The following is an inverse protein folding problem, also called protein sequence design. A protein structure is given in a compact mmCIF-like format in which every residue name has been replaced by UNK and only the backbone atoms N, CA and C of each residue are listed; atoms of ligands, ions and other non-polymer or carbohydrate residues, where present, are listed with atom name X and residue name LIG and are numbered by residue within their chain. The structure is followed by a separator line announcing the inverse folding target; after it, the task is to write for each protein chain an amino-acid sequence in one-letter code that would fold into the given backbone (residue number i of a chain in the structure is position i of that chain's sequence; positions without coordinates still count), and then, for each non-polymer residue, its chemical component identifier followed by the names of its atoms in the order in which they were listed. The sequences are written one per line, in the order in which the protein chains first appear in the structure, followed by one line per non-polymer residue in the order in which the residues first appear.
data_IF_592585376451
#
_entry.id   IF_592585376451
#
_cell.length_a   1.000
_cell.length_b   1.000
_cell.length_c   1.000
_cell.angle_alpha   90.00
_cell.angle_beta   90.00
_cell.angle_gamma   90.00
#
_symmetry.space_group_name_H-M   'P 1'
#
loop_
_entity.id
_entity.type
_entity.pdbx_description
1 polymer ?
#
# COMPACT_ATOMS: atom_id res chain seq x y z
N UNK A 1 -7.13 5.68 -14.11
CA UNK A 1 -8.82 6.88 -13.30
C UNK A 1 -9.37 5.97 -11.80
N UNK A 2 -8.86 5.53 -10.75
CA UNK A 2 -8.93 5.05 -9.51
C UNK A 2 -9.14 6.05 -8.66
N UNK A 3 -8.78 7.37 -8.96
CA UNK A 3 -8.61 8.22 -7.50
C UNK A 3 -10.28 9.09 -7.15
N UNK A 4 -11.35 8.72 -7.99
CA UNK A 4 -12.15 9.24 -7.64
C UNK A 4 -13.19 8.68 -6.74
N UNK A 5 -13.34 7.11 -6.68
CA UNK A 5 -14.22 6.48 -5.48
C UNK A 5 -12.96 6.29 -4.29
N UNK A 6 -11.92 6.91 -3.88
CA UNK A 6 -10.73 6.50 -3.22
C UNK A 6 -11.35 7.06 -1.73
N UNK A 7 -11.93 7.81 -1.21
CA UNK A 7 -13.34 7.75 -0.19
C UNK A 7 -14.48 7.45 -0.21
N UNK A 8 -14.93 7.63 -1.23
CA UNK A 8 -16.26 7.14 -1.77
C UNK A 8 -16.35 5.32 -1.09
N UNK A 9 -15.78 5.01 -1.50
CA UNK A 9 -15.81 3.21 -1.16
C UNK A 9 -15.75 3.16 0.09
N UNK A 10 -15.30 3.76 1.18
CA UNK A 10 -14.93 3.57 2.37
C UNK A 10 -16.28 4.06 2.81
N UNK A 11 -17.08 4.73 2.64
CA UNK A 11 -18.32 5.20 3.48
C UNK A 11 -19.41 4.29 3.69
N UNK A 12 -19.73 3.04 3.09
CA UNK A 12 -20.37 1.99 3.79
C UNK A 12 -20.27 1.72 5.10
N UNK A 13 -19.10 2.13 5.22
CA UNK A 13 -18.48 1.53 6.60
C UNK A 13 -18.56 2.41 8.45
N UNK A 14 -19.24 3.77 7.87
CA UNK A 14 -19.71 4.83 8.39
C UNK A 14 -20.67 4.47 9.49
N UNK A 15 -22.06 3.49 8.74
CA UNK A 15 -23.43 2.79 8.90
C UNK A 15 -22.81 2.20 10.55
N UNK A 16 -23.94 2.33 11.82
CA UNK A 16 -23.61 1.75 12.64
C UNK A 16 -24.72 0.40 12.87
N UNK A 17 -26.01 0.83 12.22
CA UNK A 17 -26.98 0.28 12.45
C UNK A 17 -27.27 -0.58 11.28
N UNK A 18 -28.16 -1.71 12.14
CA UNK A 18 -28.47 -3.09 10.99
C UNK A 18 -30.09 -2.89 10.75
N UNK A 19 -31.08 -2.82 11.94
CA UNK A 19 -31.96 -2.86 11.68
C UNK A 19 -32.94 -1.48 11.09
N UNK A 20 -32.38 0.14 11.71
CA UNK A 20 -32.67 1.29 10.77
C UNK A 20 -31.69 2.05 10.66
N UNK A 21 -31.84 2.59 9.34
CA UNK A 21 -30.68 3.50 8.49
C UNK A 21 -29.41 2.40 8.07
N UNK A 22 -30.02 1.30 7.39
CA UNK A 22 -29.00 0.19 7.39
C UNK A 22 -28.63 0.64 5.60
N UNK A 23 -29.41 1.89 5.09
CA UNK A 23 -28.64 1.81 3.52
C UNK A 23 -27.56 2.57 3.77
N UNK A 24 -27.11 3.53 5.18
CA UNK A 24 -25.80 3.55 5.19
C UNK A 24 -24.91 2.84 4.88
N UNK A 25 -24.92 1.51 5.08
CA UNK A 25 -23.81 0.40 4.88
C UNK A 25 -24.21 0.25 3.20
N UNK A 26 -24.92 -0.12 2.66
CA UNK A 26 -25.17 0.06 1.21
C UNK A 26 -24.88 1.32 0.20
N UNK A 27 -24.51 2.64 0.46
CA UNK A 27 -24.23 3.37 -0.18
C UNK A 27 -23.38 3.06 -1.43
N UNK A 28 -23.74 3.56 -2.26
CA UNK A 28 -23.69 3.69 -3.69
C UNK A 28 -23.73 4.88 -4.50
N UNK A 29 -22.79 4.56 -4.95
CA UNK A 29 -21.87 6.22 -5.79
C UNK A 29 -21.48 5.68 -7.48
N UNK A 30 -22.57 6.18 -8.52
CA UNK A 30 -22.32 5.60 -9.85
C UNK A 30 -21.01 6.25 -10.77
N UNK A 31 -20.06 5.27 -10.81
CA UNK A 31 -19.02 6.21 -11.77
C UNK A 31 -19.11 6.45 -12.53
N UNK A 32 -20.23 6.73 -13.09
CA UNK A 32 -20.07 7.84 -14.33
C UNK A 32 -20.55 9.58 -13.34
N UNK A 33 -20.95 9.42 -12.52
CA UNK A 33 -21.25 11.06 -11.82
C UNK A 33 -20.09 11.18 -11.28
N UNK A 34 -19.57 10.34 -10.91
CA UNK A 34 -18.02 11.07 -10.05
C UNK A 34 -16.49 11.10 -10.52
N UNK A 35 -16.66 9.87 -12.21
CA UNK A 35 -15.49 10.34 -13.34
C UNK A 35 -16.37 10.69 -14.59
N UNK A 36 -16.59 11.60 -14.98
CA UNK A 36 -17.00 12.49 -16.47
C UNK A 36 -15.90 11.66 -17.47
N UNK A 37 -14.84 11.44 -17.09
CA UNK A 37 -13.46 10.76 -18.27
C UNK A 37 -13.84 9.30 -18.29
N UNK A 38 -14.13 8.51 -17.78
CA UNK A 38 -14.57 7.07 -18.05
C UNK A 38 -16.26 7.34 -18.44
N UNK A 39 -16.86 8.11 -18.12
CA UNK A 39 -18.11 8.50 -19.13
C UNK A 39 -17.97 8.97 -20.87
N UNK A 40 -17.20 9.67 -20.95
CA UNK A 40 -16.66 10.03 -21.84
C UNK A 40 -16.24 8.96 -22.99
N UNK A 41 -15.09 8.10 -21.77
CA UNK A 41 -14.57 7.02 -22.74
C UNK A 41 -15.65 5.96 -22.96
N UNK A 42 -16.55 5.37 -22.00
CA UNK A 42 -17.51 5.01 -22.33
C UNK A 42 -18.40 4.88 -23.86
N UNK A 43 -18.52 6.26 -23.91
CA UNK A 43 -19.15 6.38 -24.99
C UNK A 43 -18.61 6.92 -25.91
N UNK A 44 -17.26 7.13 -26.11
CA UNK A 44 -16.60 7.09 -27.52
C UNK A 44 -16.22 5.77 -27.71
N UNK A 45 -16.23 4.72 -26.84
CA UNK A 45 -16.09 3.07 -27.29
C UNK A 45 -17.48 2.76 -27.49
N UNK A 46 -18.69 3.07 -27.20
CA UNK A 46 -19.75 2.22 -27.69
C UNK A 46 -20.14 3.02 -29.00
N UNK A 47 -19.87 4.28 -29.53
CA UNK A 47 -19.73 4.83 -30.76
C UNK A 47 -18.95 4.23 -31.55
N UNK A 48 -17.61 3.77 -31.38
CA UNK A 48 -16.48 2.76 -31.91
C UNK A 48 -17.22 1.79 -32.32
N UNK A 49 -17.90 1.01 -31.59
CA UNK A 49 -18.66 -0.59 -31.88
C UNK A 49 -19.78 -0.45 -32.57
N UNK A 50 -20.55 0.93 -32.45
CA UNK A 50 -21.76 1.02 -33.47
C UNK A 50 -20.92 1.45 -34.93
N UNK A 51 -19.59 1.90 -35.19
CA UNK A 51 -19.20 2.26 -36.69
C UNK A 51 -18.15 0.80 -36.88
N UNK A 52 -17.82 0.05 -36.20
CA UNK A 52 -17.16 -1.02 -36.89
C UNK A 52 -17.96 -2.14 -37.39
N UNK A 53 -19.31 -2.37 -36.35
CA UNK A 53 -20.40 -3.14 -36.68
C UNK A 53 -20.95 -2.78 -37.83
N UNK A 54 -21.18 -1.73 -38.31
CA UNK A 54 -21.68 -1.09 -39.22
C UNK A 54 -20.98 -0.72 -40.94
N UNK A 55 -19.23 -1.23 -40.69
CA UNK A 55 -18.62 -1.46 -41.68
C UNK A 55 -18.34 -2.16 -41.64
N UNK A 56 -18.15 -3.57 -40.92
CA UNK A 56 -17.23 -4.89 -41.00
C UNK A 56 -18.43 -5.97 -41.89
N UNK A 57 -19.78 -5.77 -41.56
CA UNK A 57 -21.15 -6.45 -41.93
C UNK A 57 -20.44 -8.31 -41.46
N UNK A 58 -20.76 -9.41 -41.98
CA UNK A 58 -21.11 -10.55 -41.59
C UNK A 58 -19.56 -10.83 -42.21
N UNK A 59 -17.93 -10.40 -42.14
CA UNK A 59 -17.03 -10.10 -42.21
C UNK A 59 -16.22 -10.26 -40.93
N UNK A 60 -14.97 -10.36 -40.91
CA UNK A 60 -14.02 -10.35 -39.62
C UNK A 60 -14.28 -9.38 -38.56
N UNK A 61 -14.95 -9.83 -37.48
CA UNK A 61 -15.51 -9.29 -36.64
C UNK A 61 -14.07 -8.76 -35.24
N UNK A 62 -12.94 -8.37 -36.24
CA UNK A 62 -11.75 -8.73 -34.76
C UNK A 62 -12.17 -7.32 -34.18
N UNK A 63 -12.40 -5.88 -35.08
CA UNK A 63 -12.83 -4.58 -34.33
C UNK A 63 -13.60 -4.64 -33.39
N UNK A 64 -14.55 -5.13 -33.77
CA UNK A 64 -15.93 -4.67 -32.47
C UNK A 64 -15.26 -5.70 -31.11
N UNK A 65 -14.80 -6.84 -31.60
CA UNK A 65 -14.67 -7.81 -30.27
C UNK A 65 -13.33 -6.94 -29.46
N UNK A 66 -12.40 -6.28 -30.04
CA UNK A 66 -11.24 -4.89 -29.79
C UNK A 66 -12.06 -4.37 -28.60
N UNK A 67 -13.17 -3.29 -29.48
CA UNK A 67 -14.03 -2.09 -28.74
C UNK A 67 -14.39 -2.63 -27.32
N UNK A 68 -15.23 -4.04 -27.55
CA UNK A 68 -16.08 -4.55 -26.64
C UNK A 68 -15.29 -5.08 -25.28
N UNK A 69 -13.93 -5.73 -25.75
CA UNK A 69 -13.43 -6.32 -24.64
C UNK A 69 -12.20 -5.45 -23.71
N UNK A 70 -11.89 -4.11 -24.18
CA UNK A 70 -11.43 -3.13 -23.97
C UNK A 70 -12.56 -1.94 -23.00
N UNK A 71 -13.88 -1.85 -23.47
CA UNK A 71 -14.62 -1.20 -22.57
C UNK A 71 -14.67 -2.13 -21.66
N UNK A 72 -15.27 -3.36 -21.75
CA UNK A 72 -15.13 -4.81 -20.01
C UNK A 72 -14.11 -3.73 -19.45
N UNK A 73 -12.78 -4.52 -19.67
CA UNK A 73 -11.39 -4.38 -18.62
C UNK A 73 -11.19 -2.68 -18.44
N UNK A 74 -11.94 -1.56 -18.69
CA UNK A 74 -12.42 -0.44 -18.44
C UNK A 74 -13.39 -0.42 -17.09
N UNK A 75 -14.33 -0.81 -17.52
CA UNK A 75 -15.34 -1.36 -16.50
C UNK A 75 -14.99 -1.89 -15.58
N UNK A 76 -13.93 -2.84 -15.72
CA UNK A 76 -13.56 -3.83 -14.66
C UNK A 76 -12.63 -3.11 -13.61
N UNK A 77 -11.85 -2.53 -14.34
CA UNK A 77 -10.89 -1.82 -13.78
C UNK A 77 -11.51 -0.34 -12.88
N UNK A 78 -12.65 -0.09 -13.34
CA UNK A 78 -13.24 0.96 -12.18
C UNK A 78 -13.71 0.52 -11.21
N UNK A 79 -14.68 -1.14 -11.34
CA UNK A 79 -15.24 -1.88 -10.43
C UNK A 79 -14.17 -2.57 -9.49
N UNK A 80 -13.06 -2.79 -10.15
CA UNK A 80 -11.89 -3.22 -8.63
C UNK A 80 -11.91 -1.61 -7.88
N UNK A 81 -11.42 -0.89 -8.73
CA UNK A 81 -10.90 -0.07 -7.63
C UNK A 81 -12.17 1.14 -6.70
N UNK A 82 -12.98 0.45 -6.97
CA UNK A 82 -14.18 0.65 -5.99
C UNK A 82 -14.25 -0.20 -4.83
N UNK A 83 -13.82 -1.72 -4.96
CA UNK A 83 -14.09 -2.41 -4.21
C UNK A 83 -13.44 -2.48 -2.80
N UNK A 84 -14.20 -2.81 -1.59
CA UNK A 84 -13.64 -3.30 -0.69
C UNK A 84 -14.58 -4.11 0.33
N UNK A 85 -13.81 -5.00 1.18
CA UNK A 85 -14.75 -5.70 2.07
C UNK A 85 -15.73 -5.27 3.08
N UNK A 86 -16.75 -5.57 3.03
CA UNK A 86 -17.64 -5.49 4.55
C UNK A 86 -16.69 -5.32 5.68
N UNK A 87 -16.95 -4.11 6.17
CA UNK A 87 -16.72 -4.51 8.18
C UNK A 87 -17.55 -5.09 8.90
N UNK A 88 -17.57 -4.42 9.80
CA UNK A 88 -18.67 -5.07 11.08
C UNK A 88 -20.39 -4.93 10.12
N UNK A 89 -20.95 -5.79 10.40
CA UNK A 89 -22.19 -6.25 9.88
C UNK A 89 -23.50 -5.79 10.66
N UNK A 90 -23.81 -6.46 11.93
CA UNK A 90 -24.63 -5.80 12.93
C UNK A 90 -24.31 -4.64 13.67
N UNK A 91 -25.23 -4.12 14.39
CA UNK A 91 -25.56 -2.83 14.53
C UNK A 91 -23.74 -2.62 15.66
N UNK A 92 -23.35 -1.20 15.90
CA UNK A 92 -22.69 -0.91 16.68
C UNK A 92 -22.79 0.27 17.69
N UNK A 93 -22.71 0.08 19.41
CA UNK A 93 -23.54 1.28 19.65
C UNK A 93 -21.92 1.37 20.55
N UNK A 94 -22.31 2.96 20.63
CA UNK A 94 -21.25 3.97 20.94
C UNK A 94 -19.61 3.97 19.68
N UNK A 95 -18.74 4.21 20.02
CA UNK A 95 -17.70 4.59 19.59
C UNK A 95 -17.34 5.55 17.78
N UNK A 96 -18.42 6.74 17.86
CA UNK A 96 -18.18 7.74 17.16
C UNK A 96 -17.12 8.17 16.71
N UNK A 97 -15.65 8.27 17.75
CA UNK A 97 -14.83 8.27 17.01
C UNK A 97 -14.20 7.70 15.91
N UNK A 98 -14.51 6.66 16.10
CA UNK A 98 -13.75 5.60 14.86
C UNK A 98 -14.07 6.08 13.46
N UNK A 99 -14.81 6.91 13.68
CA UNK A 99 -15.19 7.69 12.02
C UNK A 99 -13.96 8.39 11.06
N UNK A 100 -13.10 9.23 12.33
CA UNK A 100 -11.37 9.95 11.86
C UNK A 100 -10.66 8.85 11.34
N UNK A 101 -10.83 7.28 11.81
CA UNK A 101 -10.03 6.13 11.23
C UNK A 101 -10.83 5.60 9.66
N UNK A 102 -12.03 5.54 9.22
CA UNK A 102 -12.53 5.78 8.48
C UNK A 102 -12.52 6.64 7.18
N UNK A 103 -12.25 7.96 7.28
CA UNK A 103 -12.50 8.95 6.50
C UNK A 103 -10.73 8.89 6.74
N UNK A 104 -9.99 8.33 6.10
CA UNK A 104 -8.86 8.62 5.68
C UNK A 104 -8.36 8.70 4.35
N UNK A 105 -7.18 9.05 3.74
CA UNK A 105 -6.44 8.99 2.55
C UNK A 105 -6.20 7.49 2.04
N UNK A 106 -7.09 6.61 2.44
CA UNK A 106 -6.78 5.00 1.92
C UNK A 106 -6.74 4.20 0.57
N UNK A 107 -5.54 3.93 0.23
CA UNK A 107 -4.86 3.90 -1.11
C UNK A 107 -5.64 2.91 -1.71
N UNK A 108 -5.95 3.58 -2.42
CA UNK A 108 -6.84 2.24 -3.54
C UNK A 108 -6.10 1.00 -4.05
N UNK A 109 -6.72 0.10 -4.65
CA UNK A 109 -6.40 -0.90 -5.33
C UNK A 109 -5.17 -0.72 -5.87
N UNK A 110 -5.52 0.23 -7.41
CA UNK A 110 -4.58 0.84 -8.23
C UNK A 110 -2.98 1.37 -7.73
N UNK A 111 -3.24 1.92 -6.80
CA UNK A 111 -2.36 2.83 -6.00
C UNK A 111 -1.36 1.97 -5.63
N UNK A 112 -2.17 0.69 -4.57
CA UNK A 112 -1.55 -0.28 -3.89
C UNK A 112 -0.50 -0.82 -4.40
N UNK A 113 -1.17 -1.42 -5.79
CA UNK A 113 -0.37 -2.62 -6.67
C UNK A 113 0.77 -1.32 -7.35
N UNK A 114 0.58 0.13 -7.73
CA UNK A 114 1.71 0.70 -8.58
C UNK A 114 2.68 1.50 -7.69
N UNK A 115 2.68 1.49 -6.44
CA UNK A 115 3.24 2.06 -5.34
C UNK A 115 3.80 1.01 -4.05
N UNK A 116 3.32 -0.58 -4.37
CA UNK A 116 3.85 -1.65 -3.87
C UNK A 116 5.64 -1.73 -3.45
N UNK A 117 5.86 -1.25 -2.03
CA UNK A 117 6.87 -1.63 -1.71
C UNK A 117 7.88 -1.91 -2.17
N UNK A 118 7.84 -2.95 -2.84
CA UNK A 118 8.93 -3.88 -3.70
C UNK A 118 9.32 -3.46 -4.82
N UNK A 119 7.75 -2.86 -5.97
CA UNK A 119 8.56 -2.13 -6.71
C UNK A 119 8.80 -0.84 -6.58
N UNK A 120 7.93 -0.05 -6.21
CA UNK A 120 8.43 1.41 -6.06
C UNK A 120 9.22 1.60 -4.40
N UNK A 121 10.15 0.78 -4.85
CA UNK A 121 11.13 0.82 -3.19
C UNK A 121 11.42 2.64 -2.57
N UNK A 122 11.68 2.37 -1.68
CA UNK A 122 11.12 3.81 -0.34
C UNK A 122 12.43 4.10 -0.62
N UNK A 123 13.09 4.81 -1.55
CA UNK A 123 14.41 6.07 -1.09
C UNK A 123 14.92 6.53 1.06
N UNK A 124 15.74 5.38 0.74
CA UNK A 124 16.00 5.10 2.29
C UNK A 124 17.36 5.91 2.19
N UNK A 125 18.12 7.11 2.70
CA UNK A 125 19.56 7.44 2.96
C UNK A 125 19.42 7.53 4.32
N UNK A 126 20.91 6.33 4.60
CA UNK A 126 21.59 6.30 5.59
C UNK A 126 22.76 7.37 6.77
N UNK A 127 22.19 8.57 5.78
CA UNK A 127 22.92 9.78 5.99
C UNK A 127 21.96 10.53 7.38
N UNK A 128 20.83 10.12 7.47
CA UNK A 128 20.09 10.47 8.46
C UNK A 128 19.59 9.36 8.95
N UNK A 129 20.06 8.29 9.05
CA UNK A 129 19.53 6.83 10.32
C UNK A 129 20.73 6.63 10.68
N UNK A 130 21.06 5.79 12.16
CA UNK A 130 21.73 4.77 12.65
C UNK A 130 22.41 3.74 12.43
N UNK A 131 21.62 3.41 11.30
CA UNK A 131 21.92 1.88 10.92
C UNK A 131 21.68 2.09 9.47
N UNK A 132 23.50 0.90 9.38
CA UNK A 132 23.19 0.32 7.93
C UNK A 132 23.53 -0.72 7.70
N UNK A 133 23.31 -1.22 6.71
CA UNK A 133 24.09 -2.91 6.25
C UNK A 133 25.58 -3.05 6.57
N UNK A 134 25.65 -4.07 6.13
CA UNK A 134 27.15 -4.26 6.57
C UNK A 134 28.18 -4.04 5.59
N UNK A 135 28.75 -3.26 5.53
CA UNK A 135 29.69 -2.80 4.05
C UNK A 135 29.40 -1.30 3.75
N UNK A 136 28.45 -0.87 4.65
CA UNK A 136 27.81 0.38 4.42
C UNK A 136 27.88 1.11 5.80
N UNK A 137 28.51 0.55 6.31
CA UNK A 137 28.91 1.38 8.15
C UNK A 137 28.99 2.73 8.07
N UNK A 138 30.09 3.16 7.21
CA UNK A 138 30.75 4.24 6.92
C UNK A 138 29.77 5.80 6.88
N UNK A 139 28.49 5.09 5.97
CA UNK A 139 27.48 6.08 5.80
C UNK A 139 26.46 6.38 6.30
N UNK A 140 26.48 6.14 8.10
CA UNK A 140 25.47 6.64 8.86
C UNK A 140 25.71 7.54 9.00
N UNK A 141 25.02 8.52 10.01
CA UNK A 141 24.52 9.76 10.19
C UNK A 141 26.07 10.13 11.10
N UNK A 142 26.76 11.09 11.10
CA UNK A 142 28.00 11.47 11.68
C UNK A 142 27.94 11.84 12.84
N UNK A 143 28.84 11.81 13.62
CA UNK A 143 28.74 12.35 14.94
C UNK A 143 30.49 12.71 15.72
N UNK A 144 30.53 13.60 16.19
CA UNK A 144 31.85 13.95 16.59
C UNK A 144 32.08 13.23 18.07
N UNK A 145 33.07 12.46 18.00
CA UNK A 145 33.86 12.03 19.12
C UNK A 145 33.19 10.44 19.31
N UNK A 146 32.79 10.04 18.08
CA UNK A 146 32.20 8.49 18.34
C UNK A 146 32.92 7.59 18.45
N UNK A 147 33.31 7.34 19.71
CA UNK A 147 33.56 5.43 20.07
C UNK A 147 32.79 4.99 20.29
N UNK A 148 32.93 3.12 19.93
CA UNK A 148 32.22 1.99 19.69
C UNK A 148 32.50 1.78 21.55
N UNK A 149 32.07 1.81 22.38
CA UNK A 149 32.21 0.89 23.58
C UNK A 149 31.90 -0.28 23.54
N UNK A 150 30.48 -0.89 23.80
CA UNK A 150 30.10 -2.20 23.79
C UNK A 150 28.75 -2.62 22.94
N UNK A 151 28.02 -3.71 22.49
CA UNK A 151 27.30 -4.32 21.84
C UNK A 151 26.01 -3.58 23.10
N UNK A 152 26.28 -3.41 23.56
CA UNK A 152 24.97 -2.81 25.01
C UNK A 152 24.59 -3.67 25.61
N UNK A 153 24.92 -5.09 25.89
CA UNK A 153 24.55 -6.31 26.41
C UNK A 153 23.77 -5.71 27.94
N UNK A 154 22.41 -6.30 28.33
CA UNK A 154 22.43 -5.98 29.53
C UNK A 154 22.32 -6.42 30.87
N UNK A 155 22.92 -7.69 30.69
CA UNK A 155 23.73 -8.06 31.92
C UNK A 155 25.17 -7.41 32.67
N UNK A 156 25.48 -6.53 31.59
CA UNK A 156 27.09 -5.85 31.64
C UNK A 156 27.03 -5.45 32.99
N UNK A 157 25.66 -4.76 33.85
CA UNK A 157 25.46 -4.02 35.10
C UNK A 157 24.93 -4.97 36.17
N UNK A 158 24.94 -6.36 36.25
CA UNK A 158 25.07 -7.35 37.13
C UNK A 158 26.16 -6.93 38.09
N UNK A 159 26.46 -7.05 39.07
CA UNK A 159 27.04 -7.43 40.06
C UNK A 159 28.27 -8.34 40.33
N UNK A 160 27.77 -9.49 39.60
CA UNK A 160 28.40 -10.34 39.43
C UNK A 160 29.87 -10.45 38.47
N UNK A 161 30.90 -11.23 39.14
CA UNK A 161 31.92 -11.46 38.18
C UNK A 161 31.96 -12.30 36.97
N UNK A 162 31.28 -13.73 37.09
CA UNK A 162 30.79 -14.67 36.07
C UNK A 162 29.75 -14.24 35.08
N UNK A 163 29.53 -12.81 35.10
CA UNK A 163 28.48 -12.50 34.01
C UNK A 163 29.10 -11.07 33.09
N UNK A 164 30.26 -10.95 33.79
CA UNK A 164 31.34 -10.41 33.27
C UNK A 164 32.03 -11.13 31.75
N UNK A 165 32.64 -12.28 32.68
CA UNK A 165 33.59 -12.84 32.41
C UNK A 165 32.76 -13.80 31.35
N UNK A 166 31.66 -13.90 31.10
CA UNK A 166 30.60 -14.72 30.11
C UNK A 166 30.45 -13.65 28.92
N UNK A 167 30.65 -12.92 29.49
CA UNK A 167 30.51 -11.46 28.22
C UNK A 167 31.81 -11.39 27.23
N UNK A 168 33.10 -11.58 27.97
CA UNK A 168 34.32 -10.83 27.99
C UNK A 168 34.62 -10.93 26.09
N UNK A 169 34.43 -11.70 25.50
CA UNK A 169 34.75 -12.28 24.03
C UNK A 169 33.79 -11.54 22.91
N UNK A 170 32.18 -11.15 23.55
CA UNK A 170 31.32 -10.86 22.71
C UNK A 170 31.92 -9.74 21.72
N UNK A 171 32.04 -9.16 22.37
CA UNK A 171 32.41 -7.44 21.40
C UNK A 171 33.72 -8.00 20.22
N UNK A 172 34.64 -8.62 20.93
CA UNK A 172 35.41 -8.85 19.96
C UNK A 172 35.33 -10.07 18.77
N UNK A 173 34.48 -10.99 19.24
CA UNK A 173 33.58 -11.69 18.17
C UNK A 173 32.91 -10.99 17.20
N UNK A 174 32.09 -9.96 17.73
CA UNK A 174 31.32 -9.18 16.63
C UNK A 174 32.02 -8.61 16.00
N UNK A 175 32.78 -7.46 16.53
CA UNK A 175 34.28 -6.90 16.03
C UNK A 175 34.62 -7.73 14.63
N UNK A 176 35.00 -8.99 14.40
CA UNK A 176 35.49 -9.57 14.03
C UNK A 176 34.50 -10.10 12.35
N UNK A 177 33.40 -10.95 13.09
CA UNK A 177 32.33 -10.74 12.22
C UNK A 177 32.48 -9.57 10.92
N UNK A 178 31.85 -8.45 11.85
CA UNK A 178 31.65 -7.33 10.45
C UNK A 178 32.82 -7.10 9.33
N UNK A 179 33.96 -7.19 10.33
CA UNK A 179 35.13 -7.00 9.01
C UNK A 179 35.19 -8.27 8.10
N UNK A 180 34.83 -9.38 8.58
CA UNK A 180 34.82 -10.42 7.80
C UNK A 180 33.89 -10.61 6.68
N UNK A 181 33.20 -10.04 6.80
CA UNK A 181 31.72 -9.40 5.79
C UNK A 181 32.13 -8.10 4.93
N UNK A 182 32.43 -7.36 5.21
CA UNK A 182 33.20 -6.34 4.85
C UNK A 182 33.95 -6.31 3.76
N UNK A 183 34.70 -7.75 3.79
CA UNK A 183 36.29 -8.06 2.73
C UNK A 183 35.91 -9.43 1.65
N UNK A 184 34.97 -10.03 2.27
CA UNK A 184 34.80 -11.05 1.66
C UNK A 184 33.12 -11.01 0.40
N UNK A 185 33.19 -9.51 -0.34
CA UNK A 185 32.41 -9.46 -1.87
C UNK A 185 33.66 -9.37 -3.08
#
# INVERSE_FOLDING_TARGET
MGSSHRMLRLLPRLGRRFNLNHEQKFLYFSPFDYDRTFALADQCLARAEQFYDKQCGDGDRADVIRVLTTRKELLDQKFFNMRDFAGRIHTMRGHWMRKAKVLTNAPTPEELLRYSPTIHQVHRDFKYELNAPIGREKEVQPGVNRVVMDMGNPYRRRRSQSSREMLRDADNNFAKYIRAKEYNE
#
